data_IF_642582150213
#
_entry.id   IF_642582150213
#
_cell.length_a   1.000
_cell.length_b   1.000
_cell.length_c   1.000
_cell.angle_alpha   90.00
_cell.angle_beta   90.00
_cell.angle_gamma   90.00
#
_symmetry.space_group_name_H-M   'P 1'
#
loop_
_entity.id
_entity.type
_entity.pdbx_description
1 polymer ?
#
# COMPACT_ATOMS: atom_id res chain seq x y z
N UNK A 1 -21.37 -4.93 -3.14
CA UNK A 1 -19.36 -5.26 -2.95
C UNK A 1 -19.01 -6.51 -1.76
N UNK A 2 -18.11 -7.51 -2.33
CA UNK A 2 -18.28 -8.20 -1.62
C UNK A 2 -17.13 -8.12 -0.50
N UNK A 3 -16.83 -8.13 0.86
CA UNK A 3 -15.48 -7.99 1.59
C UNK A 3 -14.85 -9.19 1.30
N UNK A 4 -13.44 -8.92 1.16
CA UNK A 4 -12.49 -10.01 1.30
C UNK A 4 -12.00 -10.26 2.70
N UNK A 5 -11.59 -11.63 2.76
CA UNK A 5 -10.36 -11.96 3.70
C UNK A 5 -8.84 -12.63 3.35
N UNK A 6 -8.17 -12.15 4.44
CA UNK A 6 -6.69 -12.73 3.77
C UNK A 6 -7.00 -14.42 3.24
N UNK A 7 -7.78 -14.88 3.39
CA UNK A 7 -8.19 -16.53 2.91
C UNK A 7 -8.33 -16.34 1.46
N UNK A 8 -9.37 -15.45 1.24
CA UNK A 8 -10.14 -15.61 -0.35
C UNK A 8 -9.43 -14.95 -0.68
N UNK A 9 -8.50 -13.75 -0.53
CA UNK A 9 -7.46 -12.96 -1.50
C UNK A 9 -6.26 -14.02 -1.97
N UNK A 10 -5.73 -14.90 -0.94
CA UNK A 10 -4.90 -15.77 -1.24
C UNK A 10 -5.19 -16.91 -2.32
N UNK A 11 -6.54 -17.40 -1.51
CA UNK A 11 -7.03 -18.66 -3.16
C UNK A 11 -7.46 -17.51 -4.53
N UNK A 12 -7.42 -16.22 -4.70
CA UNK A 12 -7.56 -15.60 -5.81
C UNK A 12 -5.90 -15.43 -6.20
N UNK A 13 -4.98 -15.11 -5.66
CA UNK A 13 -3.66 -14.98 -5.80
C UNK A 13 -3.07 -16.55 -6.57
N UNK A 14 -3.55 -17.54 -5.59
CA UNK A 14 -2.84 -18.89 -6.28
C UNK A 14 -3.76 -19.51 -7.68
N UNK A 15 -5.13 -18.89 -7.65
CA UNK A 15 -5.49 -19.22 -8.64
C UNK A 15 -4.93 -18.55 -9.93
N UNK A 16 -4.63 -17.58 -10.18
CA UNK A 16 -3.87 -16.21 -10.96
C UNK A 16 -2.54 -16.79 -11.60
N UNK A 17 -1.75 -17.96 -10.23
CA UNK A 17 -0.11 -18.54 -10.55
C UNK A 17 0.29 -17.76 -10.15
N UNK A 18 0.22 -16.30 -9.75
CA UNK A 18 1.64 -15.19 -9.30
C UNK A 18 1.56 -14.85 -8.64
N UNK A 19 2.64 -14.10 -8.03
CA UNK A 19 2.98 -13.51 -6.92
C UNK A 19 3.14 -12.27 -6.66
N UNK A 20 2.76 -11.79 -5.43
CA UNK A 20 2.20 -10.49 -5.23
C UNK A 20 3.79 -9.70 -4.31
N UNK A 21 3.87 -8.79 -5.53
CA UNK A 21 5.09 -7.31 -4.45
C UNK A 21 4.17 -6.77 -4.54
N UNK A 22 4.58 -6.19 -3.17
CA UNK A 22 3.99 -4.73 -2.43
C UNK A 22 4.35 -3.82 -2.67
N UNK A 23 3.41 -2.69 -2.99
CA UNK A 23 4.78 -1.40 -2.58
C UNK A 23 3.85 -0.71 -1.41
N UNK A 24 4.11 -0.05 -0.26
CA UNK A 24 3.84 0.65 0.26
C UNK A 24 4.51 2.07 0.82
N UNK A 25 3.96 2.77 1.69
CA UNK A 25 4.73 4.14 1.63
C UNK A 25 3.67 5.64 2.06
N UNK A 26 4.21 6.76 1.59
CA UNK A 26 3.14 7.82 1.93
C UNK A 26 1.83 7.63 0.87
N UNK A 27 0.56 8.09 1.54
CA UNK A 27 -0.78 7.78 1.20
C UNK A 27 -0.94 9.41 0.72
N UNK A 28 -1.71 9.82 1.50
CA UNK A 28 -2.40 11.19 1.79
C UNK A 28 -1.42 12.25 1.92
N UNK A 29 -0.88 12.22 2.47
CA UNK A 29 1.05 13.35 2.48
C UNK A 29 1.33 13.32 1.56
N UNK A 30 1.54 12.13 0.78
CA UNK A 30 2.40 12.42 -0.62
C UNK A 30 3.64 12.49 -0.70
N UNK A 31 4.61 13.17 -1.60
CA UNK A 31 5.75 12.94 -1.45
C UNK A 31 6.47 14.11 -2.32
N UNK A 32 8.09 14.50 -1.11
CA UNK A 32 8.68 15.95 -1.42
C UNK A 32 8.72 16.20 -2.93
N UNK A 33 9.66 14.86 -3.38
CA UNK A 33 9.82 14.39 -4.80
C UNK A 33 9.42 13.00 -5.56
N UNK A 34 8.27 13.38 -6.26
CA UNK A 34 7.04 12.14 -6.41
C UNK A 34 7.77 12.21 -7.58
N UNK A 35 8.13 12.46 -8.77
CA UNK A 35 9.36 12.15 -9.72
C UNK A 35 10.44 10.68 -9.54
N UNK A 36 11.47 11.62 -8.32
CA UNK A 36 12.15 10.61 -7.55
C UNK A 36 11.52 9.46 -6.93
N UNK A 37 10.46 9.23 -6.53
CA UNK A 37 9.64 8.39 -5.95
C UNK A 37 9.15 7.45 -6.88
N UNK A 38 9.14 7.63 -8.51
CA UNK A 38 8.41 7.04 -9.36
C UNK A 38 9.56 6.41 -10.40
N UNK A 39 10.81 6.93 -10.08
CA UNK A 39 12.12 6.61 -10.44
C UNK A 39 12.50 5.11 -9.83
N UNK A 40 12.46 5.37 -8.46
CA UNK A 40 12.57 4.35 -7.65
C UNK A 40 11.64 3.26 -8.14
N UNK A 41 10.39 3.18 -7.98
CA UNK A 41 9.48 2.26 -8.38
C UNK A 41 9.47 1.72 -9.54
N UNK A 42 9.93 2.46 -10.75
CA UNK A 42 10.16 1.87 -11.99
C UNK A 42 11.30 1.11 -12.25
N UNK A 43 12.53 1.37 -11.18
CA UNK A 43 13.87 0.41 -11.60
C UNK A 43 13.17 -0.86 -11.00
N UNK A 44 12.55 -1.01 -9.42
CA UNK A 44 12.07 -2.04 -8.89
C UNK A 44 11.35 -3.12 -10.05
N UNK A 45 10.20 -1.89 -10.75
CA UNK A 45 9.03 -2.99 -11.58
C UNK A 45 9.74 -3.20 -12.79
N UNK A 46 10.89 -2.82 -13.45
CA UNK A 46 12.06 -3.38 -14.60
C UNK A 46 12.77 -4.68 -13.77
N UNK A 47 12.91 -5.24 -12.94
CA UNK A 47 13.57 -6.33 -12.00
C UNK A 47 12.39 -7.48 -12.19
N UNK A 48 11.33 -7.34 -12.63
CA UNK A 48 9.83 -8.14 -12.13
C UNK A 48 9.16 -8.97 -13.50
N UNK A 49 8.80 -9.86 -13.20
CA UNK A 49 8.45 -10.42 -14.53
C UNK A 49 6.47 -10.25 -14.45
N UNK A 50 5.94 -9.19 -15.88
CA UNK A 50 4.50 -8.59 -15.20
C UNK A 50 3.40 -9.78 -15.60
N UNK A 51 4.35 -10.75 -16.02
CA UNK A 51 3.52 -12.27 -16.41
C UNK A 51 3.06 -12.80 -15.20
N UNK A 52 3.72 -12.77 -13.89
CA UNK A 52 4.34 -13.67 -12.99
C UNK A 52 4.16 -12.76 -11.60
N UNK A 53 3.75 -11.61 -11.84
CA UNK A 53 3.91 -10.62 -10.51
C UNK A 53 2.93 -9.75 -10.52
N UNK A 54 1.86 -9.93 -9.19
CA UNK A 54 0.73 -9.24 -9.34
C UNK A 54 1.27 -8.05 -8.55
N UNK A 55 1.21 -6.56 -8.66
CA UNK A 55 1.31 -5.29 -8.19
C UNK A 55 0.41 -4.59 -7.01
N UNK A 56 0.68 -4.82 -5.93
CA UNK A 56 -0.36 -4.91 -4.92
C UNK A 56 0.09 -3.47 -4.02
N UNK A 57 -0.67 -2.10 -4.10
CA UNK A 57 -1.10 -1.45 -3.11
C UNK A 57 -2.36 -1.34 -2.08
N UNK A 58 -2.15 -0.01 -1.53
CA UNK A 58 -3.38 0.07 -1.03
C UNK A 58 -4.73 0.92 -1.25
N UNK A 59 -5.12 0.53 -2.88
CA UNK A 59 -5.96 0.72 -3.48
C UNK A 59 -6.29 2.41 -4.21
N UNK A 60 -5.55 3.37 -3.06
CA UNK A 60 -5.38 5.13 -3.27
C UNK A 60 -5.08 5.36 -4.44
N UNK A 61 -5.41 6.40 -4.90
CA UNK A 61 -4.56 7.26 -6.20
C UNK A 61 -3.71 8.20 -5.58
N UNK A 62 -3.60 8.77 -4.62
CA UNK A 62 -2.83 9.26 -3.92
C UNK A 62 -1.28 8.92 -3.13
N UNK A 63 -0.44 9.64 -3.48
CA UNK A 63 1.45 9.51 -3.52
C UNK A 63 2.07 8.16 -3.61
N UNK A 64 2.08 7.02 -3.05
CA UNK A 64 2.54 5.67 -3.56
C UNK A 64 1.22 5.27 -4.71
N UNK A 65 0.48 5.32 -4.59
CA UNK A 65 -0.86 5.18 -5.52
C UNK A 65 -0.44 5.72 -6.90
N UNK A 66 0.21 6.48 -7.49
CA UNK A 66 0.68 6.81 -8.58
C UNK A 66 1.48 5.60 -9.20
N UNK A 67 2.02 4.76 -8.59
CA UNK A 67 3.13 3.25 -8.75
C UNK A 67 1.75 2.26 -9.90
N UNK A 68 0.61 2.76 -9.43
CA UNK A 68 -0.55 2.28 -10.07
C UNK A 68 -0.37 2.30 -12.03
N UNK A 69 -0.69 3.26 -12.02
CA UNK A 69 -0.44 3.67 -13.35
C UNK A 69 0.84 3.02 -14.34
N UNK A 70 1.95 3.65 -13.44
CA UNK A 70 3.60 3.08 -13.69
C UNK A 70 3.45 1.86 -14.06
N UNK A 71 2.99 0.82 -13.06
CA UNK A 71 2.67 -0.80 -13.16
C UNK A 71 2.01 -0.80 -14.62
N UNK A 72 0.92 -0.33 -14.30
CA UNK A 72 -0.05 -0.53 -16.02
C UNK A 72 0.40 -0.48 -17.04
N UNK A 73 1.31 0.89 -17.31
CA UNK A 73 2.27 0.96 -18.58
C UNK A 73 3.32 -0.22 -18.88
N UNK A 74 3.78 -0.47 -18.05
CA UNK A 74 5.03 -2.01 -17.79
C UNK A 74 3.88 -3.17 -18.12
N UNK A 75 2.78 -3.27 -18.49
CA UNK A 75 1.86 -4.60 -18.44
C UNK A 75 1.61 -5.46 -17.45
N UNK A 76 1.92 -4.55 -16.40
CA UNK A 76 1.38 -5.70 -14.89
C UNK A 76 -0.15 -5.81 -14.46
N UNK A 77 -0.45 -6.69 -13.91
CA UNK A 77 -1.57 -6.41 -13.47
C UNK A 77 -1.90 -6.02 -11.83
N UNK A 78 -2.81 -5.12 -11.63
CA UNK A 78 -2.48 -4.57 -10.42
C UNK A 78 -3.79 -4.87 -9.14
N UNK A 79 -3.53 -4.83 -7.96
CA UNK A 79 -4.28 -5.08 -7.10
C UNK A 79 -4.31 -4.18 -5.66
N UNK A 80 -5.28 -4.36 -4.80
CA UNK A 80 -4.99 -2.87 -3.61
C UNK A 80 -6.16 -3.93 -2.69
N UNK A 81 -5.26 -4.14 -1.65
CA UNK A 81 -5.86 -4.14 -0.64
C UNK A 81 -5.99 -2.96 0.77
N UNK A 82 -7.47 -2.77 0.86
CA UNK A 82 -7.75 -1.57 1.80
C UNK A 82 -8.73 -1.73 2.92
N UNK A 83 -8.95 -1.44 3.55
CA UNK A 83 -9.84 -1.26 4.39
C UNK A 83 -11.18 -0.97 4.09
N UNK A 84 -12.24 -1.51 4.01
CA UNK A 84 -13.37 -0.83 4.24
C UNK A 84 -14.19 0.29 4.82
N UNK A 85 -12.96 1.17 5.39
CA UNK A 85 -13.08 2.59 5.86
C UNK A 85 -13.33 3.21 4.61
N UNK A 86 -12.66 2.84 2.94
CA UNK A 86 -12.40 3.59 2.07
C UNK A 86 -13.49 3.73 1.09
N UNK A 87 -14.38 2.81 1.11
CA UNK A 87 -15.63 2.84 0.75
C UNK A 87 -16.55 3.42 1.51
N UNK A 88 -16.64 3.38 2.97
CA UNK A 88 -17.49 3.97 3.91
C UNK A 88 -16.95 5.67 3.96
N UNK A 89 -15.64 5.86 3.89
CA UNK A 89 -15.23 7.27 3.88
C UNK A 89 -15.43 8.26 2.46
N UNK A 90 -15.96 7.02 1.33
CA UNK A 90 -16.19 7.62 0.03
C UNK A 90 -14.65 7.73 -0.54
N UNK A 91 -13.16 7.32 -0.03
CA UNK A 91 -12.24 7.58 -0.40
C UNK A 91 -11.95 7.24 -2.10
N UNK A 92 -11.66 8.27 -2.82
CA UNK A 92 -11.09 7.93 -4.36
C UNK A 92 -10.01 7.05 -3.72
N UNK A 93 -10.46 6.04 -5.21
CA UNK A 93 -9.22 4.49 -5.71
C UNK A 93 -9.12 5.10 -6.79
N UNK A 94 -7.62 4.94 -6.80
CA UNK A 94 -7.64 4.53 -8.38
C UNK A 94 -7.76 3.79 -9.75
N UNK A 95 -7.74 4.62 -10.69
CA UNK A 95 -8.72 3.76 -11.86
C UNK A 95 -7.84 3.27 -12.27
N UNK A 96 -6.43 2.77 -12.31
CA UNK A 96 -5.43 1.94 -12.89
C UNK A 96 -5.32 0.42 -11.22
N UNK A 97 -6.40 0.56 -10.88
CA UNK A 97 -6.33 -0.79 -10.01
C UNK A 97 -7.29 -1.88 -10.54
N UNK A 98 -7.03 -3.01 -10.81
CA UNK A 98 -7.90 -4.35 -11.51
C UNK A 98 -8.75 -4.90 -10.66
N UNK A 99 -8.13 -5.13 -9.41
CA UNK A 99 -8.72 -5.53 -8.53
C UNK A 99 -8.75 -5.00 -7.04
N UNK A 100 -9.98 -4.82 -6.54
CA UNK A 100 -10.18 -4.04 -5.00
C UNK A 100 -10.70 -5.08 -3.93
N UNK A 101 -9.69 -5.26 -2.96
CA UNK A 101 -10.12 -6.02 -1.80
C UNK A 101 -10.23 -5.21 -0.85
N UNK A 102 -11.57 -5.26 -0.09
CA UNK A 102 -12.04 -4.79 0.97
C UNK A 102 -11.69 -5.84 2.39
N UNK A 103 -11.45 -5.03 3.08
CA UNK A 103 -10.67 -6.13 4.64
C UNK A 103 -11.92 -5.24 5.11
N UNK A 104 -12.61 -6.11 6.18
CA UNK A 104 -13.76 -5.26 7.08
C UNK A 104 -12.41 -5.18 8.25
N UNK A 105 -12.38 -3.43 8.54
CA UNK A 105 -11.73 -2.98 9.61
C UNK A 105 -12.08 -1.84 10.36
N UNK A 106 -11.85 -1.52 10.70
CA UNK A 106 -12.47 -0.04 11.72
C UNK A 106 -10.89 0.70 11.64
N UNK A 107 -9.96 0.73 11.20
CA UNK A 107 -8.59 0.98 10.79
C UNK A 107 -7.98 1.23 9.78
N UNK A 108 -7.24 2.33 9.15
CA UNK A 108 -6.56 2.14 7.76
C UNK A 108 -5.88 1.40 7.57
N UNK A 109 -5.36 0.84 8.77
CA UNK A 109 -4.07 0.03 8.81
C UNK A 109 -3.14 0.44 9.36
N UNK A 110 -2.06 -0.54 10.15
CA UNK A 110 -1.15 -0.19 11.20
C UNK A 110 -1.74 -1.17 12.19
N UNK A 111 -0.57 -0.71 13.38
CA UNK A 111 -1.00 -1.60 14.60
C UNK A 111 -2.38 -0.97 15.64
N UNK A 112 -3.26 -1.86 15.85
CA UNK A 112 -4.36 -1.76 16.74
C UNK A 112 -3.64 -0.77 17.63
N UNK A 113 -4.04 0.32 18.30
CA UNK A 113 -3.71 0.57 19.92
C UNK A 113 -3.66 0.34 20.98
N UNK A 114 -4.56 -1.06 21.14
CA UNK A 114 -5.00 -1.61 22.42
C UNK A 114 -4.12 -2.32 22.66
N UNK A 115 -3.78 -3.48 21.38
CA UNK A 115 -3.07 -4.76 21.31
C UNK A 115 -1.69 -5.07 20.87
N UNK A 116 -0.85 -4.14 20.49
CA UNK A 116 0.17 -4.12 19.44
C UNK A 116 0.33 -5.30 18.26
N UNK A 117 -1.06 -5.39 17.66
CA UNK A 117 -1.24 -6.40 16.97
C UNK A 117 -1.87 -5.25 15.44
N UNK A 118 -1.44 -5.98 13.92
CA UNK A 118 -1.57 -5.60 12.91
C UNK A 118 -3.23 -5.31 12.98
N UNK A 119 -3.80 -4.34 12.38
CA UNK A 119 -5.09 -4.15 11.93
C UNK A 119 -5.68 -5.71 10.89
N UNK A 120 -6.71 -5.93 10.83
CA UNK A 120 -6.95 -6.89 9.84
C UNK A 120 -6.58 -6.46 8.00
N UNK A 121 -6.84 -5.17 7.87
CA UNK A 121 -5.99 -4.55 6.48
C UNK A 121 -4.55 -5.08 6.74
N UNK A 122 -3.78 -4.42 7.05
CA UNK A 122 -2.14 -4.66 7.57
C UNK A 122 -2.36 -6.12 7.45
N UNK A 123 -3.05 -6.67 8.61
CA UNK A 123 -2.18 -8.61 8.46
C UNK A 123 -2.72 -8.93 6.64
N UNK A 124 -3.86 -8.33 6.12
CA UNK A 124 -4.10 -9.53 4.80
C UNK A 124 -2.99 -9.11 3.93
N UNK A 125 -2.71 -7.65 4.03
CA UNK A 125 -1.48 -6.86 3.31
C UNK A 125 -0.20 -8.04 3.23
N UNK A 126 -0.05 -7.67 4.96
CA UNK A 126 1.22 -8.60 4.88
C UNK A 126 1.39 -10.46 4.58
N UNK A 127 -0.06 -11.10 4.91
CA UNK A 127 0.03 -12.59 4.75
C UNK A 127 -0.30 -12.69 3.43
N UNK A 128 -0.65 -11.52 2.63
CA UNK A 128 -0.92 -12.13 1.26
C UNK A 128 0.48 -12.06 -0.05
N UNK A 129 1.34 -11.05 0.79
CA UNK A 129 2.41 -10.62 -0.11
C UNK A 129 3.50 -11.40 0.10
N UNK A 130 4.40 -11.95 -0.96
CA UNK A 130 5.36 -12.65 -1.04
C UNK A 130 7.12 -11.54 -0.78
N UNK A 131 6.63 -10.23 -1.30
CA UNK A 131 7.86 -9.34 -1.13
C UNK A 131 7.17 -7.76 -0.87
N UNK A 132 7.81 -6.68 -0.70
CA UNK A 132 7.68 -5.77 -0.12
C UNK A 132 9.00 -4.93 -0.40
N UNK A 133 8.21 -3.38 -1.68
CA UNK A 133 8.97 -2.21 -1.28
C UNK A 133 8.30 -1.13 -0.73
N UNK A 134 9.14 -0.41 0.46
CA UNK A 134 8.58 0.62 1.27
C UNK A 134 9.48 1.53 0.54
N UNK A 135 8.80 2.89 0.05
CA UNK A 135 9.45 3.80 -0.58
C UNK A 135 9.01 4.95 0.75
N UNK A 136 9.86 5.94 1.57
CA UNK A 136 9.14 6.18 2.53
C UNK A 136 7.85 6.06 3.37
N UNK A 137 7.30 6.65 4.40
CA UNK A 137 5.94 6.24 4.49
C UNK A 137 6.42 6.31 5.68
N UNK A 138 4.72 6.41 7.00
CA UNK A 138 4.47 6.77 8.19
C UNK A 138 4.98 5.35 9.01
N UNK A 139 3.67 5.68 10.13
CA UNK A 139 3.60 4.23 11.26
C UNK A 139 3.07 3.07 10.46
N UNK A 140 1.81 3.24 9.51
CA UNK A 140 1.63 2.38 8.86
C UNK A 140 2.46 1.53 7.99
N UNK A 141 3.36 2.26 7.38
CA UNK A 141 4.55 1.61 6.84
C UNK A 141 5.21 1.14 7.23
N UNK A 142 5.77 1.51 8.50
CA UNK A 142 6.79 0.82 9.51
C UNK A 142 6.28 -0.49 10.14
N UNK A 143 4.92 -0.44 10.53
CA UNK A 143 4.44 -1.03 11.19
C UNK A 143 4.07 -2.61 10.08
N UNK A 144 3.72 -2.54 8.80
CA UNK A 144 3.96 -3.53 8.26
C UNK A 144 4.97 -3.97 7.79
N UNK A 145 6.27 -3.45 7.70
CA UNK A 145 7.61 -3.47 7.13
C UNK A 145 8.22 -4.43 8.08
N UNK A 146 8.14 -3.86 9.60
CA UNK A 146 8.45 -4.99 10.44
C UNK A 146 7.76 -6.23 10.98
N UNK A 147 6.59 -6.46 10.36
CA UNK A 147 5.91 -7.43 10.42
C UNK A 147 6.21 -8.55 9.45
N UNK A 148 6.38 -8.29 8.24
CA UNK A 148 7.13 -8.56 7.08
C UNK A 148 8.35 -9.51 7.26
N UNK A 149 8.81 -8.27 8.17
CA UNK A 149 10.60 -9.24 8.35
C UNK A 149 10.28 -10.22 9.58
N UNK A 150 9.56 -10.11 10.65
CA UNK A 150 9.75 -11.05 11.24
C UNK A 150 8.59 -12.29 10.68
N UNK A 151 7.70 -12.04 9.58
CA UNK A 151 7.69 -13.33 8.83
C UNK A 151 8.62 -14.07 7.45
N UNK A 152 9.73 -13.23 7.61
CA UNK A 152 10.96 -13.77 7.13
C UNK A 152 11.22 -13.25 5.37
N UNK A 153 9.90 -12.54 5.69
CA UNK A 153 9.45 -11.88 3.76
C UNK A 153 11.13 -10.73 3.09
N UNK A 154 11.17 -10.59 1.86
CA UNK A 154 12.20 -9.85 1.67
C UNK A 154 11.48 -8.77 1.67
N UNK A 155 12.30 -7.35 2.13
CA UNK A 155 11.49 -6.39 2.54
C UNK A 155 12.93 -5.09 1.98
N UNK A 156 12.76 -4.07 0.93
CA UNK A 156 13.48 -3.11 0.53
C UNK A 156 13.06 -2.15 1.04
N UNK A 157 13.54 -1.07 1.16
CA UNK A 157 13.45 0.48 2.01
C UNK A 157 14.19 1.32 0.97
N UNK A 158 13.12 2.17 0.57
CA UNK A 158 14.25 3.66 -0.12
C UNK A 158 13.66 4.74 0.63
N UNK A 159 14.44 5.51 1.17
CA UNK A 159 14.54 6.74 1.87
C UNK A 159 13.74 7.47 1.11
N UNK A 160 12.65 8.16 1.62
CA UNK A 160 11.95 9.62 0.62
C UNK A 160 11.41 10.14 2.08
N UNK A 161 11.17 11.40 1.17
CA UNK A 161 10.31 12.75 2.36
C UNK A 161 9.12 12.66 2.02
N UNK A 162 8.02 13.12 2.96
CA UNK A 162 6.69 13.11 2.65
C UNK A 162 7.10 14.86 2.26
N UNK A 163 5.48 15.35 2.00
CA UNK A 163 5.53 16.75 1.48
C UNK A 163 5.02 17.11 2.41
N UNK A 164 6.02 17.87 3.22
CA UNK A 164 5.70 18.63 4.26
C UNK A 164 4.70 19.84 4.35
N UNK A 165 4.78 20.50 3.16
CA UNK A 165 3.88 21.27 3.28
C UNK A 165 2.55 21.21 3.16
N UNK A 166 2.34 20.02 2.09
CA UNK A 166 0.83 19.51 1.77
C UNK A 166 -0.16 19.13 3.71
N UNK A 167 1.45 18.13 4.50
CA UNK A 167 1.16 17.60 5.30
C UNK A 167 0.85 18.51 6.93
N UNK A 168 1.61 19.90 7.18
CA UNK A 168 1.23 21.28 7.44
C UNK A 168 -0.01 21.48 7.74
N UNK A 169 -0.43 21.60 5.97
CA UNK A 169 -1.51 22.33 5.44
C UNK A 169 -2.78 21.24 5.83
N UNK A 170 -2.91 20.11 5.67
CA UNK A 170 -4.09 18.77 6.04
C UNK A 170 -4.11 18.84 7.58
N UNK A 171 -2.83 18.79 7.91
CA UNK A 171 -3.24 18.93 9.80
C UNK A 171 -3.76 20.27 10.17
N UNK A 172 -3.54 21.46 10.13
CA UNK A 172 -4.22 22.99 10.03
C UNK A 172 -5.64 22.61 9.75
N UNK A 173 -6.52 22.14 8.88
CA UNK A 173 -7.37 22.33 8.10
C UNK A 173 -8.49 21.45 9.20
N UNK A 174 -7.49 20.38 9.75
CA UNK A 174 -7.94 19.08 10.89
C UNK A 174 -8.09 19.43 11.83
N UNK A 175 -7.36 20.61 12.56
CA UNK A 175 -7.20 20.83 13.99
C UNK A 175 -6.30 19.80 14.56
N UNK A 176 -5.62 19.63 13.67
CA UNK A 176 -4.35 18.04 14.62
C UNK A 176 -2.97 19.11 14.40
N UNK A 177 -2.16 18.63 15.42
CA UNK A 177 -0.82 18.85 15.44
C UNK A 177 -0.09 18.93 14.34
N UNK A 178 0.59 19.79 13.80
CA UNK A 178 1.46 20.12 12.30
C UNK A 178 2.84 19.11 12.63
N UNK A 179 3.14 18.06 11.73
CA UNK A 179 4.15 16.86 11.58
C UNK A 179 4.75 18.01 11.58
N UNK A 180 6.27 17.29 12.25
CA UNK A 180 7.86 18.08 12.15
C UNK A 180 8.34 17.72 11.14
#
# INVERSE_FOLDING_TARGET
>A
VREATSTSIQEFIHNEQMTVLTFTGYSGAEYEAPKTMLEHASRVLDQQDPAKTLINIGATEAGIGAVYELAKRKGFTTMGIVSTLARDERVALSKHVDFVFYVKDSHWGGKVPDNDRLSPTSAALVECSQSFVAIGGGDVTRDEMLAARRAEKPVAFVPADMNHKLAREKARKKGQPEPM
#
